data_IF_549302715349
#
_entry.id   IF_549302715349
#
_cell.length_a   1.000
_cell.length_b   1.000
_cell.length_c   1.000
_cell.angle_alpha   90.00
_cell.angle_beta   90.00
_cell.angle_gamma   90.00
#
_symmetry.space_group_name_H-M   'P 1'
#
loop_
_entity.id
_entity.type
_entity.pdbx_description
1 polymer ?
#
# COMPACT_ATOMS: atom_id res chain seq x y z
N UNK A 1 -20.04 -68.93 -48.88
CA UNK A 1 -19.55 -68.66 -47.93
C UNK A 1 -19.39 -66.63 -47.53
N UNK A 2 -19.90 -66.63 -46.71
CA UNK A 2 -20.14 -64.76 -46.64
C UNK A 2 -19.07 -64.69 -45.83
N UNK A 3 -17.67 -63.21 -46.03
CA UNK A 3 -16.64 -63.01 -45.31
C UNK A 3 -17.15 -61.99 -44.76
N UNK A 4 -17.60 -61.76 -43.71
CA UNK A 4 -17.67 -60.72 -42.78
C UNK A 4 -16.21 -59.89 -42.26
N UNK A 5 -16.58 -58.51 -42.80
CA UNK A 5 -15.36 -57.94 -42.58
C UNK A 5 -15.92 -56.56 -41.37
N UNK A 6 -14.89 -57.26 -40.40
CA UNK A 6 -14.56 -56.77 -39.09
C UNK A 6 -13.88 -55.00 -39.17
N UNK A 7 -15.13 -54.18 -39.62
CA UNK A 7 -14.19 -52.63 -38.90
C UNK A 7 -14.12 -51.98 -37.68
N UNK A 8 -12.86 -51.84 -37.43
CA UNK A 8 -12.21 -51.19 -35.95
C UNK A 8 -11.73 -49.87 -36.57
N UNK A 9 -12.84 -49.11 -35.61
CA UNK A 9 -12.85 -47.81 -35.51
C UNK A 9 -12.20 -47.67 -34.66
N UNK A 10 -10.52 -46.82 -34.60
CA UNK A 10 -10.03 -46.64 -33.68
C UNK A 10 -10.40 -44.60 -33.57
N UNK A 11 -10.67 -44.85 -32.12
CA UNK A 11 -11.27 -43.22 -31.61
C UNK A 11 -10.23 -42.85 -31.32
N UNK A 12 -8.56 -41.83 -31.82
CA UNK A 12 -8.26 -40.93 -31.00
C UNK A 12 -8.89 -39.50 -30.47
N UNK A 13 -8.54 -40.45 -28.89
CA UNK A 13 -9.27 -39.06 -28.33
C UNK A 13 -7.72 -38.26 -27.86
N UNK A 14 -8.25 -36.78 -28.58
CA UNK A 14 -7.15 -35.73 -27.95
C UNK A 14 -7.19 -35.30 -27.08
N UNK A 15 -6.37 -35.46 -25.89
CA UNK A 15 -6.34 -35.03 -24.58
C UNK A 15 -5.82 -33.09 -24.73
N UNK A 16 -6.80 -32.46 -24.70
CA UNK A 16 -6.19 -31.23 -24.75
C UNK A 16 -5.62 -31.17 -22.94
N UNK A 17 -4.57 -30.66 -23.03
CA UNK A 17 -3.99 -30.21 -21.59
C UNK A 17 -4.41 -28.81 -22.10
N UNK A 18 -4.96 -28.21 -21.02
CA UNK A 18 -5.47 -26.81 -20.61
C UNK A 18 -3.77 -26.52 -19.93
N UNK A 19 -2.78 -26.15 -19.79
CA UNK A 19 -2.11 -25.49 -18.90
C UNK A 19 -2.65 -24.12 -18.53
N UNK A 20 -2.97 -24.46 -17.55
CA UNK A 20 -3.45 -22.89 -16.68
C UNK A 20 -2.52 -22.17 -16.48
N UNK A 21 -1.89 -21.35 -17.22
CA UNK A 21 -0.44 -20.24 -16.72
C UNK A 21 -1.53 -19.65 -15.42
N UNK A 22 -1.29 -19.97 -14.23
CA UNK A 22 -1.11 -18.94 -13.28
C UNK A 22 -0.02 -17.30 -13.89
N UNK A 23 -0.52 -16.43 -13.82
CA UNK A 23 0.15 -15.16 -13.40
C UNK A 23 0.21 -15.01 -12.16
N UNK A 24 1.28 -15.13 -11.34
CA UNK A 24 1.60 -14.82 -10.24
C UNK A 24 1.61 -13.30 -10.61
N UNK A 25 0.63 -12.32 -10.14
CA UNK A 25 0.56 -11.04 -9.40
C UNK A 25 2.25 -11.13 -8.47
N UNK A 26 3.34 -10.49 -9.57
CA UNK A 26 4.06 -9.35 -8.55
C UNK A 26 3.87 -8.75 -7.78
N UNK A 27 3.32 -8.88 -6.29
CA UNK A 27 3.17 -7.73 -4.90
C UNK A 27 4.08 -6.75 -4.96
N UNK A 28 3.96 -5.68 -5.46
CA UNK A 28 4.90 -4.50 -5.46
C UNK A 28 5.90 -4.68 -3.90
N UNK A 29 7.00 -3.38 -4.31
CA UNK A 29 7.92 -3.54 -2.75
C UNK A 29 7.54 -2.67 -2.39
N UNK A 30 8.11 -2.55 -1.06
CA UNK A 30 7.73 -2.39 0.26
C UNK A 30 8.27 -1.02 -0.11
N UNK A 31 7.33 0.02 0.46
CA UNK A 31 8.09 1.80 0.45
C UNK A 31 7.72 2.49 1.52
N UNK A 32 8.66 3.54 2.29
CA UNK A 32 8.67 4.57 3.12
C UNK A 32 8.75 5.47 3.14
N UNK A 33 7.81 6.86 2.91
CA UNK A 33 7.66 7.94 3.15
C UNK A 33 8.01 8.46 4.61
N UNK A 34 8.79 9.53 4.70
CA UNK A 34 9.14 10.27 5.90
C UNK A 34 8.62 11.96 5.81
N UNK A 35 8.07 12.19 7.33
CA UNK A 35 7.47 13.57 7.41
C UNK A 35 8.80 14.48 7.62
N UNK A 36 9.12 15.57 7.15
CA UNK A 36 9.50 16.71 8.16
C UNK A 36 9.23 16.78 9.91
N UNK A 37 10.23 17.16 10.39
CA UNK A 37 10.09 17.33 12.12
C UNK A 37 9.24 18.89 11.97
N UNK A 38 8.85 19.33 13.08
CA UNK A 38 8.60 20.68 13.07
C UNK A 38 9.90 21.34 13.82
N UNK A 39 10.82 21.91 12.87
CA UNK A 39 11.81 22.42 13.53
C UNK A 39 11.86 23.59 14.51
N UNK A 40 10.92 23.97 14.84
CA UNK A 40 10.56 25.16 15.60
C UNK A 40 10.39 24.56 16.93
N UNK A 41 10.14 23.39 16.92
CA UNK A 41 10.02 22.65 18.17
C UNK A 41 11.13 21.35 18.87
N UNK A 42 11.36 20.70 17.49
CA UNK A 42 12.42 19.64 17.54
C UNK A 42 13.56 19.92 16.16
N UNK A 43 14.25 21.14 16.41
CA UNK A 43 15.38 21.67 15.17
C UNK A 43 16.32 20.05 15.16
N UNK A 44 16.60 19.12 16.02
CA UNK A 44 17.65 18.43 16.16
C UNK A 44 16.75 17.00 15.26
N UNK A 45 15.77 16.84 14.93
CA UNK A 45 15.02 15.74 14.87
C UNK A 45 15.28 15.09 12.97
N UNK A 46 15.69 14.06 12.83
CA UNK A 46 16.19 13.88 11.58
C UNK A 46 14.63 13.65 10.52
N UNK A 47 13.73 13.22 11.31
CA UNK A 47 12.28 12.77 10.91
C UNK A 47 10.86 13.31 11.69
N UNK A 48 10.01 14.03 11.33
CA UNK A 48 8.64 14.40 12.61
C UNK A 48 8.06 12.64 12.53
N UNK A 49 7.73 11.84 11.53
CA UNK A 49 6.88 10.60 11.50
C UNK A 49 7.67 9.82 10.40
N UNK A 50 7.05 8.89 10.00
CA UNK A 50 7.05 8.46 8.44
C UNK A 50 5.29 6.82 8.71
N UNK A 51 5.47 6.61 7.21
CA UNK A 51 4.75 5.79 6.63
C UNK A 51 5.23 4.86 5.94
N UNK A 52 5.13 3.58 6.30
CA UNK A 52 5.41 2.78 5.29
C UNK A 52 4.09 1.87 4.96
N UNK A 53 4.19 1.48 3.91
CA UNK A 53 3.17 0.49 3.05
C UNK A 53 3.94 -0.25 2.32
N UNK A 54 3.49 -1.85 3.22
CA UNK A 54 3.94 -3.24 3.01
C UNK A 54 2.91 -3.75 1.91
N UNK A 55 3.31 -4.16 0.56
CA UNK A 55 1.89 -5.27 -0.37
C UNK A 55 1.83 -6.47 0.44
N UNK A 56 2.51 -6.90 0.68
CA UNK A 56 2.23 -8.72 1.57
C UNK A 56 1.56 -8.32 3.03
N UNK A 57 0.33 -8.63 2.63
CA UNK A 57 -0.71 -8.41 3.25
C UNK A 57 -1.26 -6.98 3.56
N UNK A 58 -0.89 -5.77 2.73
CA UNK A 58 -1.02 -5.03 2.61
C UNK A 58 -1.65 -3.92 3.91
N UNK A 59 -0.58 -3.99 4.99
CA UNK A 59 0.22 -3.00 6.05
C UNK A 59 0.35 -2.06 5.09
N UNK A 60 -0.63 -0.80 5.99
CA UNK A 60 0.25 0.40 6.42
C UNK A 60 0.56 0.55 7.56
N UNK A 61 2.08 0.53 7.93
CA UNK A 61 2.36 1.63 9.13
C UNK A 61 2.95 2.61 9.65
N UNK A 62 2.41 3.09 10.40
CA UNK A 62 2.72 4.89 10.83
C UNK A 62 3.18 5.36 12.10
N UNK A 63 4.11 5.51 12.06
CA UNK A 63 5.01 5.27 13.00
C UNK A 63 5.36 6.74 13.47
N UNK A 64 5.15 7.44 14.86
CA UNK A 64 5.49 8.59 15.19
C UNK A 64 7.00 8.89 16.14
N UNK A 65 7.78 9.69 15.41
CA UNK A 65 9.63 9.43 15.43
C UNK A 65 9.91 10.60 16.14
N UNK A 66 9.19 11.72 16.54
CA UNK A 66 9.46 12.93 17.17
C UNK A 66 8.46 13.07 18.53
N UNK A 67 9.57 13.70 19.55
CA UNK A 67 8.81 14.25 20.81
C UNK A 67 8.33 15.49 20.27
N UNK A 68 7.60 15.97 19.70
CA UNK A 68 7.08 17.18 19.35
C UNK A 68 5.68 17.85 19.38
N UNK A 69 4.83 16.79 20.32
CA UNK A 69 3.86 17.19 20.50
C UNK A 69 2.49 16.72 19.47
N UNK A 70 2.86 16.60 17.71
CA UNK A 70 2.31 16.12 16.82
C UNK A 70 2.28 14.39 16.78
N UNK A 71 1.18 14.45 15.89
CA UNK A 71 0.39 12.86 15.80
C UNK A 71 1.04 13.09 13.81
N UNK A 72 1.81 11.91 13.77
CA UNK A 72 2.55 11.13 12.50
C UNK A 72 0.90 10.84 11.55
N UNK A 73 1.17 11.37 10.21
CA UNK A 73 -0.20 10.78 9.32
C UNK A 73 0.59 9.89 8.61
N UNK A 74 -0.36 8.99 7.75
CA UNK A 74 0.43 8.17 6.74
C UNK A 74 -0.80 8.45 5.64
N UNK A 75 -0.65 9.81 4.53
CA UNK A 75 -1.45 10.12 3.26
C UNK A 75 -0.86 9.11 2.22
N UNK A 76 -2.09 8.27 1.92
CA UNK A 76 -1.93 7.08 0.77
C UNK A 76 -2.89 7.50 -0.30
N UNK A 77 -2.22 7.53 -1.55
CA UNK A 77 -3.15 7.95 -2.60
C UNK A 77 -3.46 6.09 -2.93
N UNK A 78 -4.98 5.55 -3.18
CA UNK A 78 -5.36 4.18 -3.47
C UNK A 78 -5.65 4.25 -4.79
N UNK A 79 -5.12 3.71 -5.72
CA UNK A 79 -5.88 3.26 -7.55
C UNK A 79 -6.00 4.21 -8.34
N UNK A 80 -5.65 5.88 -7.82
CA UNK A 80 -5.64 6.97 -8.79
C UNK A 80 -4.58 7.96 -8.72
N UNK A 81 -4.38 8.85 -9.16
CA UNK A 81 -3.25 9.98 -9.06
C UNK A 81 -3.73 10.98 -8.64
N UNK A 82 -4.68 11.43 -8.22
CA UNK A 82 -5.85 12.67 -8.12
C UNK A 82 -6.11 12.37 -6.13
N UNK A 83 -6.79 13.75 -6.35
CA UNK A 83 -6.92 13.92 -4.75
C UNK A 83 -8.05 13.08 -3.97
N UNK A 84 -9.35 12.94 -4.55
CA UNK A 84 -10.10 11.79 -4.56
C UNK A 84 -9.61 10.83 -4.16
N UNK A 85 -8.63 9.91 -4.64
CA UNK A 85 -8.40 8.50 -4.12
C UNK A 85 -7.33 8.78 -2.76
N UNK A 86 -6.95 10.15 -2.20
CA UNK A 86 -6.20 10.60 -0.83
C UNK A 86 -7.04 9.89 0.06
N UNK A 87 -6.25 9.12 1.31
CA UNK A 87 -6.74 8.46 2.59
C UNK A 87 -5.75 8.94 3.68
N UNK A 88 -6.22 9.59 4.71
CA UNK A 88 -5.51 10.03 5.76
C UNK A 88 -5.26 9.35 6.98
N UNK A 89 -4.76 9.14 7.19
CA UNK A 89 -4.58 7.70 8.45
C UNK A 89 -3.82 8.47 9.24
N UNK A 90 -3.94 8.31 10.82
CA UNK A 90 -3.50 9.05 12.01
C UNK A 90 -3.02 8.29 13.12
N UNK A 91 -1.81 8.24 13.70
CA UNK A 91 -1.39 7.88 14.58
C UNK A 91 -0.71 9.04 15.81
N UNK A 92 -1.58 8.63 17.07
CA UNK A 92 -1.98 10.00 17.91
C UNK A 92 -1.31 9.23 19.03
N UNK A 93 -0.57 8.46 18.90
CA UNK A 93 -0.50 7.43 20.21
C UNK A 93 0.52 8.20 21.07
N UNK A 94 1.50 8.98 19.99
CA UNK A 94 2.52 9.69 20.73
C UNK A 94 3.98 8.62 20.23
N UNK A 95 5.33 9.32 20.71
CA UNK A 95 6.07 9.42 19.89
C UNK A 95 6.74 7.67 20.56
N UNK A 96 7.09 7.21 19.48
CA UNK A 96 7.75 5.76 19.38
C UNK A 96 6.81 4.63 19.31
N UNK A 97 5.35 5.37 18.99
CA UNK A 97 4.42 4.17 18.89
C UNK A 97 4.22 3.99 17.01
N UNK A 98 3.74 3.29 16.68
CA UNK A 98 3.21 2.28 15.55
C UNK A 98 1.99 1.87 15.45
N UNK A 99 1.55 2.74 14.75
CA UNK A 99 -0.32 2.18 14.01
C UNK A 99 -0.05 1.49 13.20
N UNK A 100 -0.93 -0.02 12.99
CA UNK A 100 -1.15 -0.91 11.93
C UNK A 100 -2.52 -0.26 11.37
N UNK A 101 -2.44 -0.19 10.21
CA UNK A 101 -3.66 -0.40 9.78
C UNK A 101 -3.55 -0.81 8.38
N UNK A 102 -4.37 -2.22 8.23
CA UNK A 102 -5.28 -3.30 7.50
C UNK A 102 -5.68 -2.77 6.31
N UNK A 103 -5.19 -2.95 4.93
CA UNK A 103 -6.25 -2.17 3.94
C UNK A 103 -6.29 -3.49 3.14
N UNK A 104 -7.60 -3.65 2.65
CA UNK A 104 -8.44 -4.97 2.14
C UNK A 104 -7.86 -4.18 0.26
N UNK A 105 -7.06 -4.47 -0.50
CA UNK A 105 -7.08 -4.02 -1.67
C UNK A 105 -6.60 -5.01 -2.88
N UNK A 106 -6.87 -4.93 -3.53
CA UNK A 106 -7.07 -5.91 -4.91
C UNK A 106 -5.56 -5.58 -5.52
N UNK A 107 -4.97 -7.04 -5.73
CA UNK A 107 -3.55 -7.02 -6.42
C UNK A 107 -3.29 -6.31 -7.49
N UNK A 108 -2.07 -5.67 -7.75
CA UNK A 108 -1.37 -4.73 -8.84
C UNK A 108 -2.72 -3.41 -8.70
N UNK A 109 -2.77 -2.29 -7.21
CA UNK A 109 -3.33 -1.51 -7.34
C UNK A 109 -2.68 -0.61 -7.09
N UNK A 110 -2.32 0.70 -7.85
CA UNK A 110 -1.51 1.62 -7.58
C UNK A 110 -1.42 2.04 -6.25
N UNK A 111 -0.40 2.21 -5.50
CA UNK A 111 0.06 3.46 -4.41
C UNK A 111 0.63 4.33 -4.64
N UNK A 112 0.17 5.32 -4.26
CA UNK A 112 1.13 6.18 -3.58
C UNK A 112 1.50 6.37 -2.32
N UNK A 113 2.72 6.97 -1.65
CA UNK A 113 2.56 7.02 0.04
C UNK A 113 3.12 8.63 -0.02
N UNK A 114 2.85 8.72 0.81
CA UNK A 114 3.59 10.19 1.81
C UNK A 114 2.97 10.37 3.13
N UNK A 115 4.30 10.67 3.88
CA UNK A 115 4.35 11.12 5.70
C UNK A 115 4.04 12.49 6.09
N UNK A 116 2.94 13.22 6.94
CA UNK A 116 3.04 14.23 7.21
C UNK A 116 2.61 14.20 9.00
N UNK A 117 3.33 15.69 9.49
CA UNK A 117 2.40 15.64 11.25
C UNK A 117 1.72 16.01 10.41
N UNK A 118 1.08 16.49 12.54
CA UNK A 118 -0.46 17.32 12.36
C UNK A 118 -0.68 17.67 14.02
N UNK A 119 -1.80 18.09 13.95
CA UNK A 119 -2.78 18.32 14.93
C UNK A 119 -4.22 17.95 14.86
N UNK A 120 -4.67 16.39 15.50
CA UNK A 120 -5.90 16.20 15.30
C UNK A 120 -7.05 17.07 15.51
N UNK A 121 -8.09 17.49 14.69
CA UNK A 121 -8.50 18.53 15.13
C UNK A 121 -10.22 17.80 14.72
N UNK A 122 -10.49 16.77 14.20
CA UNK A 122 -11.60 16.10 14.57
C UNK A 122 -12.10 15.09 13.21
N UNK A 123 -11.41 15.55 12.14
CA UNK A 123 -11.56 15.53 10.84
C UNK A 123 -10.15 14.70 10.52
N UNK A 124 -9.81 13.98 9.03
CA UNK A 124 -8.88 13.50 8.98
C UNK A 124 -8.07 14.36 8.13
N UNK A 125 -8.76 15.21 7.19
CA UNK A 125 -7.68 15.71 6.83
C UNK A 125 -7.68 17.39 7.72
N UNK A 126 -8.02 17.58 8.25
CA UNK A 126 -8.06 18.90 9.47
C UNK A 126 -6.78 18.55 10.42
N UNK A 127 -6.35 20.10 10.79
CA UNK A 127 -4.94 19.94 11.49
C UNK A 127 -3.59 19.18 11.01
N UNK A 128 -3.70 18.70 9.59
CA UNK A 128 -2.39 18.51 9.18
C UNK A 128 -1.48 19.65 8.58
N UNK A 129 -0.44 19.73 8.79
CA UNK A 129 0.35 20.27 8.63
C UNK A 129 1.35 20.45 7.08
N UNK A 130 0.58 20.47 6.17
CA UNK A 130 1.35 20.27 4.46
C UNK A 130 2.32 20.43 4.20
N UNK A 131 3.20 21.43 5.17
CA UNK A 131 4.10 22.01 4.55
C UNK A 131 5.31 21.06 5.55
N UNK A 132 4.88 19.80 6.18
CA UNK A 132 5.69 18.67 7.01
C UNK A 132 5.57 17.24 6.11
N UNK A 133 4.96 17.54 4.80
CA UNK A 133 4.60 16.20 4.22
C UNK A 133 6.13 15.89 3.68
N UNK A 134 6.12 14.84 3.17
CA UNK A 134 7.45 14.39 2.05
C UNK A 134 7.09 15.11 1.05
N UNK A 135 7.89 15.48 0.28
CA UNK A 135 8.08 16.42 -0.85
C UNK A 135 7.46 15.15 -1.99
N UNK A 136 8.05 14.52 -2.39
CA UNK A 136 7.96 13.58 -3.23
C UNK A 136 6.55 12.30 -2.75
N UNK A 137 5.81 11.78 -3.72
CA UNK A 137 5.48 10.27 -3.51
C UNK A 137 6.36 9.45 -4.05
N UNK A 138 6.36 8.35 -2.95
CA UNK A 138 6.64 6.92 -3.02
C UNK A 138 5.45 6.35 -3.62
N UNK A 139 5.92 5.25 -4.66
CA UNK A 139 4.80 4.75 -5.59
C UNK A 139 5.38 3.24 -5.19
N UNK A 140 3.99 2.42 -5.60
CA UNK A 140 4.69 1.02 -5.92
C UNK A 140 2.99 0.51 -6.13
N UNK A 141 2.88 -1.32 -5.81
CA UNK A 141 1.26 -1.52 -6.16
C UNK A 141 1.52 -2.28 -5.20
N UNK A 142 -0.08 -2.47 -4.71
CA UNK A 142 -0.12 -3.57 -3.38
C UNK A 142 -0.25 -5.24 -3.69
#
# INVERSE_FOLDING_TARGET
>A
MRRVLLVVMTTAGALLLALSMTTSASAGSTITAYAEPDYAETPNAAHGGKATFKPDGEHLLITDLAKDGHSTIGLISIGCDTAACNYYYWNRDGVDTTRDVNLDLAEGTHIGLKACIGDWSGTPTGGIRFGTCADLWETTTA
#
